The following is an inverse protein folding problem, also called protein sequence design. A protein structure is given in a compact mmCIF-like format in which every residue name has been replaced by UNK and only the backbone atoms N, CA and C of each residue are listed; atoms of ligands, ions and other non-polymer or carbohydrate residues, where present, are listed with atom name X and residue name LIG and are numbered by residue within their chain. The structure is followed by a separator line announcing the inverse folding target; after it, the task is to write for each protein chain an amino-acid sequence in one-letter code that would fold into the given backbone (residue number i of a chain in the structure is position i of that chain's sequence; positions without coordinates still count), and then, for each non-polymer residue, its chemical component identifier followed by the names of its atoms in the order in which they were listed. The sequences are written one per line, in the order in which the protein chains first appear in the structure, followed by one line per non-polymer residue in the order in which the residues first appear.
data_IF_916582461746
#
_entry.id   IF_916582461746
#
_cell.length_a   1.000
_cell.length_b   1.000
_cell.length_c   1.000
_cell.angle_alpha   90.00
_cell.angle_beta   90.00
_cell.angle_gamma   90.00
#
_symmetry.space_group_name_H-M   'P 1'
#
loop_
_entity.id
_entity.type
_entity.pdbx_description
1 polymer ?
#
# COMPACT_ATOMS: atom_id res chain seq x y z
N UNK A 1 12.44 14.68 1.08
CA UNK A 1 10.94 14.38 1.01
C UNK A 1 10.92 12.55 1.95
N UNK A 2 10.27 12.59 2.64
CA UNK A 2 9.74 11.19 3.55
C UNK A 2 8.58 11.06 3.42
N UNK A 3 8.55 9.74 3.64
CA UNK A 3 7.25 8.65 3.18
C UNK A 3 7.42 7.95 4.56
N UNK A 4 5.44 8.29 5.16
CA UNK A 4 5.03 8.03 6.25
C UNK A 4 3.93 6.62 5.52
N UNK A 5 3.90 5.92 6.73
CA UNK A 5 3.34 4.41 6.06
C UNK A 5 2.67 4.51 7.65
N UNK A 6 1.28 4.41 7.33
CA UNK A 6 -0.12 4.40 8.54
C UNK A 6 -0.87 3.26 8.48
N UNK A 7 -1.28 2.55 9.56
CA UNK A 7 -0.77 2.72 10.30
C UNK A 7 0.83 2.08 11.25
N UNK A 8 1.03 1.44 10.32
CA UNK A 8 2.72 0.29 10.38
C UNK A 8 2.90 -0.04 8.71
N UNK A 9 4.60 0.15 8.84
CA UNK A 9 5.27 -0.48 7.62
C UNK A 9 4.95 -1.90 7.63
N UNK A 10 4.54 -2.87 8.64
CA UNK A 10 4.16 -3.70 8.23
C UNK A 10 2.48 -4.24 9.27
N UNK A 11 1.81 -4.93 8.23
CA UNK A 11 0.73 -5.13 8.45
C UNK A 11 -0.41 -6.53 7.90
N UNK A 12 -1.37 -6.52 8.17
CA UNK A 12 -1.95 -7.76 8.01
C UNK A 12 -2.97 -7.88 6.21
N UNK A 13 -2.98 -8.88 5.67
CA UNK A 13 -3.73 -8.90 4.85
C UNK A 13 -5.57 -8.30 4.73
N UNK A 14 -5.63 -7.66 3.40
CA UNK A 14 -7.27 -7.05 4.16
C UNK A 14 -7.43 -5.75 5.14
N UNK A 15 -6.08 -5.18 5.89
CA UNK A 15 -5.72 -3.85 6.53
C UNK A 15 -5.99 -3.00 5.79
N UNK A 16 -6.60 -1.91 6.09
CA UNK A 16 -6.54 -0.25 5.32
C UNK A 16 -5.01 0.03 5.47
N UNK A 17 -4.07 0.35 4.46
CA UNK A 17 -2.86 1.55 5.00
C UNK A 17 -2.97 2.64 3.90
N UNK A 18 -2.27 3.33 4.46
CA UNK A 18 -2.72 5.01 3.97
C UNK A 18 -0.84 5.30 4.22
N UNK A 19 -0.37 5.29 2.58
CA UNK A 19 0.81 6.15 2.47
C UNK A 19 0.61 7.84 2.46
N UNK A 20 1.32 8.62 3.37
CA UNK A 20 1.41 10.02 3.36
C UNK A 20 2.69 10.36 2.58
N UNK A 21 3.36 11.26 1.79
CA UNK A 21 4.12 11.58 1.22
C UNK A 21 4.71 13.13 1.96
N UNK A 22 5.66 12.75 2.55
CA UNK A 22 5.91 14.30 3.32
C UNK A 22 7.29 14.98 2.48
N UNK A 23 6.69 15.92 1.89
CA UNK A 23 8.30 17.21 0.99
C UNK A 23 7.66 18.83 0.69
N UNK A 24 8.96 18.55 0.33
CA UNK A 24 8.47 20.08 -0.35
C UNK A 24 8.10 20.51 -1.29
N UNK A 25 7.32 19.65 -1.89
CA UNK A 25 6.49 19.91 -2.78
C UNK A 25 4.92 20.27 -2.11
N UNK A 26 4.74 20.19 -0.83
CA UNK A 26 3.73 20.54 -0.44
C UNK A 26 3.35 22.21 -0.29
N UNK A 27 4.85 22.54 -0.73
CA UNK A 27 4.42 24.29 -1.45
C UNK A 27 4.45 24.62 -2.40
N UNK A 28 4.04 23.62 -3.64
CA UNK A 28 3.98 24.00 -5.07
C UNK A 28 2.71 24.31 -5.08
N UNK A 29 1.94 25.15 -6.41
CA UNK A 29 0.81 25.31 -6.94
C UNK A 29 0.01 24.53 -7.50
N UNK A 30 1.16 22.91 -7.80
CA UNK A 30 0.82 21.97 -8.59
C UNK A 30 1.54 20.65 -8.16
N UNK A 31 2.16 20.16 -7.00
CA UNK A 31 2.85 19.34 -6.85
C UNK A 31 1.99 17.60 -7.74
N UNK A 32 2.94 17.15 -8.11
CA UNK A 32 2.82 15.69 -8.91
C UNK A 32 3.53 14.80 -7.66
N UNK A 33 2.54 13.52 -7.48
CA UNK A 33 3.23 12.42 -6.77
C UNK A 33 2.89 11.43 -7.36
N UNK A 34 4.62 10.74 -7.88
CA UNK A 34 4.68 9.88 -8.61
C UNK A 34 4.72 8.36 -7.19
N UNK A 35 3.99 7.49 -7.15
CA UNK A 35 4.16 6.72 -6.19
C UNK A 35 5.22 5.45 -6.88
N UNK A 36 5.90 5.15 -6.48
CA UNK A 36 6.73 3.71 -6.84
C UNK A 36 6.71 2.24 -5.72
N UNK A 37 6.72 0.86 -6.65
CA UNK A 37 6.68 0.08 -5.60
C UNK A 37 8.28 -1.13 -6.06
N UNK A 38 8.60 -1.21 -5.37
CA UNK A 38 9.58 -2.04 -5.88
C UNK A 38 10.11 -1.50 -7.20
N UNK A 39 10.57 -0.59 -7.37
CA UNK A 39 11.32 0.59 -8.00
C UNK A 39 10.79 0.75 -9.61
N UNK A 40 8.89 0.03 -9.64
CA UNK A 40 8.18 -0.07 -10.53
C UNK A 40 7.07 1.10 -10.05
N UNK A 41 6.92 1.78 -11.19
CA UNK A 41 5.92 3.23 -11.18
C UNK A 41 4.47 2.74 -10.84
N UNK A 42 3.63 2.61 -9.77
CA UNK A 42 2.72 2.40 -9.37
C UNK A 42 1.19 3.29 -10.08
N UNK A 43 1.06 4.48 -9.40
CA UNK A 43 0.77 5.60 -9.78
C UNK A 43 0.94 6.79 -9.79
N UNK A 44 0.41 7.62 -10.92
CA UNK A 44 0.69 9.31 -9.88
C UNK A 44 -0.89 10.08 -9.38
N UNK A 45 -0.68 10.98 -8.67
CA UNK A 45 -1.71 11.61 -7.97
C UNK A 45 -1.20 13.02 -7.54
N UNK A 46 -1.95 13.81 -8.17
CA UNK A 46 -1.98 14.92 -7.37
C UNK A 46 -1.89 15.21 -6.09
N UNK A 47 -2.45 13.82 -5.44
CA UNK A 47 -2.28 13.49 -3.64
C UNK A 47 -1.36 13.40 -2.99
N UNK A 48 -0.75 14.28 -1.77
CA UNK A 48 0.27 13.86 -0.98
C UNK A 48 -0.16 12.23 -0.28
N UNK A 49 -1.40 11.87 -0.48
CA UNK A 49 -1.65 10.48 -0.03
C UNK A 49 -2.35 9.28 -0.37
N UNK A 50 -1.75 8.49 -0.26
CA UNK A 50 -2.07 7.29 -0.86
C UNK A 50 -2.87 5.66 -0.32
N UNK A 51 -4.36 5.69 -0.53
CA UNK A 51 -5.01 4.90 0.51
C UNK A 51 -5.21 3.41 -0.06
N UNK A 52 -4.48 2.35 0.57
CA UNK A 52 -5.17 0.74 0.05
C UNK A 52 -6.13 0.45 0.88
N UNK A 53 -7.48 0.04 0.49
CA UNK A 53 -8.61 -0.01 1.35
C UNK A 53 -8.22 -1.13 2.31
N UNK A 54 -8.01 -2.46 0.85
CA UNK A 54 -7.64 -3.94 1.37
C UNK A 54 -6.12 -4.41 1.24
N UNK A 55 -5.13 -3.90 1.63
CA UNK A 55 -3.52 -4.44 1.22
C UNK A 55 -3.63 -6.38 1.15
N UNK A 56 -2.99 -6.65 -0.12
CA UNK A 56 -2.89 -7.87 -0.06
C UNK A 56 -1.19 -8.30 0.22
N UNK A 57 -0.90 -9.71 -0.30
CA UNK A 57 0.69 -10.10 0.30
C UNK A 57 1.20 -9.66 -1.26
N UNK A 58 0.09 -9.26 -2.77
CA UNK A 58 0.49 -9.44 -3.71
C UNK A 58 1.26 -7.48 -3.33
N UNK A 59 0.56 -7.02 -2.55
CA UNK A 59 0.84 -5.45 -2.60
C UNK A 59 2.43 -4.79 -2.16
N UNK A 60 2.98 -6.23 -0.99
CA UNK A 60 4.27 -6.09 -0.37
C UNK A 60 5.14 -5.59 -0.91
N UNK A 61 6.16 -5.31 -0.45
CA UNK A 61 7.41 -4.28 -1.74
C UNK A 61 7.81 -3.30 -0.73
N UNK A 62 9.03 -2.70 -1.51
CA UNK A 62 9.56 -1.34 -1.29
C UNK A 62 8.62 -0.17 -1.96
N UNK A 63 8.32 1.04 -0.95
CA UNK A 63 7.48 1.84 -1.28
C UNK A 63 8.28 2.76 -1.37
N UNK A 64 8.21 4.22 -2.38
CA UNK A 64 8.61 5.19 -2.46
C UNK A 64 7.70 6.24 -3.02
N UNK A 65 8.11 7.31 -2.95
CA UNK A 65 7.41 8.29 -3.41
C UNK A 65 8.36 9.92 -4.03
N UNK A 66 7.52 10.37 -5.19
CA UNK A 66 8.78 10.95 -5.71
C UNK A 66 7.28 12.45 -5.72
N UNK A 67 8.06 13.72 -5.79
CA UNK A 67 7.30 14.77 -5.66
C UNK A 67 8.12 15.84 -6.95
N UNK A 68 7.46 15.65 -7.71
CA UNK A 68 7.70 16.87 -8.67
C UNK A 68 7.37 18.28 -8.38
N UNK A 69 8.17 19.06 -8.13
CA UNK A 69 7.37 20.77 -8.45
C UNK A 69 8.29 21.45 -9.12
N UNK A 70 7.79 22.79 -9.52
CA UNK A 70 8.52 23.66 -10.37
C UNK A 70 9.99 23.51 -10.23
N UNK A 71 10.29 23.71 -9.22
CA UNK A 71 11.58 23.87 -8.60
C UNK A 71 12.89 22.42 -8.37
N UNK A 72 12.08 21.47 -9.05
CA UNK A 72 12.55 20.71 -9.21
C UNK A 72 12.17 18.98 -8.65
N UNK A 73 12.42 17.78 -8.86
CA UNK A 73 12.01 16.54 -8.19
C UNK A 73 12.67 15.91 -6.88
N UNK A 74 11.99 15.90 -5.91
CA UNK A 74 12.88 14.91 -4.70
C UNK A 74 12.24 13.50 -4.77
N UNK A 75 12.92 12.53 -4.41
CA UNK A 75 12.50 11.44 -4.40
C UNK A 75 12.77 10.95 -2.36
N UNK A 76 11.52 10.60 -1.74
CA UNK A 76 11.66 9.73 -0.66
C UNK A 76 12.24 8.27 -0.90
N UNK A 77 12.83 8.32 0.61
CA UNK A 77 13.33 6.51 0.91
C UNK A 77 12.69 5.78 0.52
N UNK A 78 13.60 4.87 0.62
CA UNK A 78 12.63 3.59 0.19
C UNK A 78 12.05 2.89 0.83
N UNK A 79 11.22 2.75 1.60
CA UNK A 79 9.92 1.98 2.64
C UNK A 79 9.67 0.75 2.45
N UNK A 80 10.49 -0.41 3.16
CA UNK A 80 9.73 -1.68 3.01
C UNK A 80 8.23 -2.17 3.60
N UNK A 81 7.70 -2.09 2.33
CA UNK A 81 5.97 -2.47 3.12
C UNK A 81 5.89 -3.74 3.61
N UNK A 82 5.51 -4.63 4.84
CA UNK A 82 5.81 -5.86 4.84
C UNK A 82 4.17 -6.36 5.09
N UNK A 83 3.53 -6.96 4.12
CA UNK A 83 2.51 -7.82 4.43
C UNK A 83 2.14 -9.17 4.94
N UNK A 84 1.03 -9.57 6.15
CA UNK A 84 1.46 -10.87 6.36
C UNK A 84 0.19 -11.36 6.39
N UNK A 85 0.35 -12.63 5.58
CA UNK A 85 -0.99 -13.20 5.14
C UNK A 85 -1.30 -13.63 6.44
N UNK A 86 -2.90 -13.29 6.76
CA UNK A 86 -3.61 -13.86 7.31
C UNK A 86 -4.38 -15.15 6.59
N UNK A 87 -3.46 -15.93 7.47
CA UNK A 87 -4.07 -17.30 7.27
C UNK A 87 -5.13 -17.59 8.18
N UNK A 88 -6.41 -17.87 7.33
CA UNK A 88 -7.56 -18.14 8.20
C UNK A 88 -7.46 -19.42 8.66
N UNK A 89 -6.48 -19.45 10.25
CA UNK A 89 -6.39 -20.55 11.23
C UNK A 89 -7.86 -20.86 11.38
N UNK A 90 -8.89 -21.68 10.99
CA UNK A 90 -10.46 -21.99 11.40
C UNK A 90 -10.80 -21.81 10.02
N UNK A 91 -10.99 -22.90 9.64
CA UNK A 91 -12.30 -23.95 8.72
C UNK A 91 -13.43 -24.50 9.74
N UNK A 92 -14.61 -24.92 10.04
CA UNK A 92 -15.51 -24.73 8.57
C UNK A 92 -16.81 -24.30 9.15
N UNK A 93 -17.83 -23.10 7.55
CA UNK A 93 -19.10 -23.58 7.47
C UNK A 93 -19.26 -24.63 7.47
N UNK A 94 -20.47 -24.99 8.74
CA UNK A 94 -21.45 -25.81 8.82
C UNK A 94 -22.82 -25.39 9.39
N UNK A 95 -24.16 -25.86 9.26
CA UNK A 95 -24.59 -27.30 8.96
C UNK A 95 -25.57 -27.26 7.45
N UNK A 96 -24.94 -27.59 6.49
CA UNK A 96 -25.93 -28.03 5.40
C UNK A 96 -25.44 -29.16 5.10
N UNK A 97 -26.17 -30.00 4.87
CA UNK A 97 -26.58 -31.41 4.87
C UNK A 97 -26.53 -31.51 3.12
N UNK A 98 -25.63 -33.24 3.33
CA UNK A 98 -25.44 -33.65 1.67
C UNK A 98 -24.35 -35.33 2.32
N UNK A 99 -25.08 -36.60 2.56
CA UNK A 99 -24.38 -37.64 2.76
C UNK A 99 -24.23 -37.46 1.18
N UNK A 100 -23.37 -37.78 0.50
CA UNK A 100 -23.11 -38.28 -0.70
C UNK A 100 -22.34 -39.69 -0.80
N UNK A 101 -22.57 -40.63 -0.69
CA UNK A 101 -22.63 -42.27 -0.75
C UNK A 101 -22.04 -42.27 -2.61
N UNK A 102 -20.82 -43.02 -2.60
CA UNK A 102 -20.29 -43.23 -3.48
C UNK A 102 -19.77 -44.62 -3.37
N UNK A 103 -20.17 -45.48 -4.71
CA UNK A 103 -20.33 -47.05 -4.83
C UNK A 103 -19.57 -48.31 -4.02
#
# INVERSE_FOLDING_TARGET
AGLRIQPSAEVTEGTAVTLTCVGTGDTAEKPLYSWYRNGRRLQESSFPTLEFPSIRGDDAGTFQCQVRSGNGSEASEAVPLRVFCECPAGIPEGPGAGLGVFP
#
